data_IF_542321351204
#
_entry.id   IF_542321351204
#
_cell.length_a   1.000
_cell.length_b   1.000
_cell.length_c   1.000
_cell.angle_alpha   90.00
_cell.angle_beta   90.00
_cell.angle_gamma   90.00
#
_symmetry.space_group_name_H-M   'P 1'
#
loop_
_entity.id
_entity.type
_entity.pdbx_description
1 polymer ?
#
# COMPACT_ATOMS: atom_id res chain seq x y z
N UNK A 1 -14.57 -26.40 -35.56
CA UNK A 1 -14.25 -27.62 -34.80
C UNK A 1 -15.55 -26.98 -33.01
N UNK A 2 -16.31 -27.80 -32.86
CA UNK A 2 -17.15 -27.29 -31.56
C UNK A 2 -16.32 -27.13 -30.34
N UNK A 3 -15.86 -26.33 -29.67
CA UNK A 3 -15.25 -26.06 -28.30
C UNK A 3 -15.64 -27.15 -27.26
N UNK A 4 -15.11 -28.32 -26.30
CA UNK A 4 -15.76 -28.91 -25.56
C UNK A 4 -16.36 -28.54 -24.65
N UNK A 5 -17.48 -28.71 -23.58
CA UNK A 5 -18.34 -28.15 -22.94
C UNK A 5 -17.11 -27.79 -21.69
N UNK A 6 -16.13 -29.18 -21.38
CA UNK A 6 -15.32 -28.78 -20.08
C UNK A 6 -14.37 -27.46 -21.09
N UNK A 7 -13.61 -27.04 -21.77
CA UNK A 7 -13.17 -26.06 -22.50
C UNK A 7 -13.70 -24.66 -21.76
N UNK A 8 -14.87 -24.80 -22.30
CA UNK A 8 -16.07 -23.12 -21.90
C UNK A 8 -15.90 -23.25 -20.29
N UNK A 9 -16.61 -24.31 -19.80
CA UNK A 9 -16.48 -24.52 -18.18
C UNK A 9 -15.32 -24.05 -17.70
N UNK A 10 -13.90 -24.18 -17.98
CA UNK A 10 -13.04 -23.96 -17.54
C UNK A 10 -12.27 -22.35 -18.01
N UNK A 11 -12.77 -22.13 -19.10
CA UNK A 11 -12.12 -20.62 -19.31
C UNK A 11 -13.54 -19.97 -18.48
N UNK A 12 -14.38 -20.24 -17.88
CA UNK A 12 -15.12 -19.39 -16.75
C UNK A 12 -14.88 -19.67 -15.55
N UNK A 13 -14.23 -20.41 -15.03
CA UNK A 13 -13.74 -20.23 -14.15
C UNK A 13 -12.33 -20.02 -14.20
N UNK A 14 -11.85 -19.87 -14.94
CA UNK A 14 -10.72 -18.88 -15.23
C UNK A 14 -10.70 -17.41 -15.12
N UNK A 15 -11.75 -16.80 -15.46
CA UNK A 15 -12.57 -15.46 -15.73
C UNK A 15 -12.52 -14.93 -14.52
N UNK A 16 -13.55 -15.79 -13.85
CA UNK A 16 -13.76 -16.10 -12.42
C UNK A 16 -12.84 -15.55 -11.53
N UNK A 17 -11.54 -16.73 -11.44
CA UNK A 17 -10.61 -16.16 -10.59
C UNK A 17 -9.44 -14.95 -10.94
N UNK A 18 -9.92 -14.59 -12.12
CA UNK A 18 -9.30 -13.39 -12.38
C UNK A 18 -9.59 -12.43 -12.00
N UNK A 19 -11.30 -12.14 -11.72
CA UNK A 19 -12.45 -10.86 -11.50
C UNK A 19 -11.99 -11.37 -9.91
N UNK A 20 -12.01 -12.30 -8.95
CA UNK A 20 -11.93 -12.25 -7.69
C UNK A 20 -10.10 -11.66 -7.25
N UNK A 21 -9.32 -12.28 -7.98
CA UNK A 21 -8.04 -11.93 -7.39
C UNK A 21 -8.08 -10.41 -8.21
N UNK A 22 -8.26 -9.91 -9.10
CA UNK A 22 -7.77 -8.46 -9.96
C UNK A 22 -8.81 -7.65 -9.46
N UNK A 23 -9.90 -7.61 -9.07
CA UNK A 23 -10.83 -6.14 -8.91
C UNK A 23 -10.21 -4.94 -8.32
N UNK A 24 -9.49 -4.71 -8.21
CA UNK A 24 -8.58 -3.58 -7.97
C UNK A 24 -8.00 -3.19 -9.07
N UNK A 25 -7.96 -1.50 -8.98
CA UNK A 25 -7.07 -1.17 -9.93
C UNK A 25 -5.89 -1.12 -10.16
N UNK A 26 -4.97 -1.68 -10.76
CA UNK A 26 -3.84 -1.96 -10.90
C UNK A 26 -2.94 -0.91 -10.97
N UNK A 27 -2.86 -0.18 -10.16
CA UNK A 27 -2.09 1.13 -10.36
C UNK A 27 -0.46 0.24 -10.47
N UNK A 28 0.50 1.21 -11.11
CA UNK A 28 1.85 0.79 -11.10
C UNK A 28 2.26 1.26 -10.16
N UNK A 29 2.49 0.83 -9.14
CA UNK A 29 3.62 1.69 -8.12
C UNK A 29 5.13 2.04 -8.75
N UNK A 30 5.85 2.44 -7.97
CA UNK A 30 7.63 3.28 -8.65
C UNK A 30 8.05 1.75 -8.01
N UNK A 31 8.15 0.51 -7.35
CA UNK A 31 8.63 -0.75 -7.24
C UNK A 31 8.34 -2.10 -8.34
N UNK A 32 7.02 -1.37 -8.73
CA UNK A 32 6.48 -2.48 -9.57
C UNK A 32 7.21 -2.39 -10.82
N UNK A 33 7.27 -0.87 -11.21
CA UNK A 33 7.60 -0.56 -12.55
C UNK A 33 9.07 -0.30 -12.61
N UNK A 34 9.69 -0.53 -11.79
CA UNK A 34 11.17 -0.69 -11.96
C UNK A 34 11.36 -2.06 -12.25
N UNK A 35 10.61 -3.11 -11.32
CA UNK A 35 11.03 -4.66 -11.58
C UNK A 35 10.51 -4.60 -13.38
N UNK A 36 9.86 -4.52 -13.98
CA UNK A 36 9.16 -3.68 -15.49
C UNK A 36 10.28 -3.09 -16.22
N UNK A 37 11.10 -2.86 -16.12
CA UNK A 37 12.51 -1.78 -16.55
C UNK A 37 11.96 -0.22 -16.51
N UNK A 38 10.69 -0.16 -16.10
CA UNK A 38 10.87 1.67 -16.33
C UNK A 38 10.95 2.35 -14.59
N UNK A 39 12.00 3.00 -15.11
CA UNK A 39 12.15 3.88 -14.34
C UNK A 39 11.38 5.40 -14.00
N UNK A 40 10.48 5.85 -13.33
CA UNK A 40 9.48 6.88 -12.95
C UNK A 40 9.81 7.24 -11.50
N UNK A 41 10.97 8.72 -11.97
CA UNK A 41 11.40 9.30 -10.78
C UNK A 41 10.40 9.90 -10.34
N UNK A 42 9.65 10.49 -10.64
CA UNK A 42 8.31 11.78 -10.12
C UNK A 42 7.45 10.92 -9.40
N UNK A 43 7.34 9.68 -9.11
CA UNK A 43 6.46 8.81 -7.94
C UNK A 43 7.13 8.96 -6.72
N UNK A 44 9.08 9.26 -6.33
CA UNK A 44 9.54 8.95 -4.96
C UNK A 44 11.11 10.02 -5.02
N UNK A 45 10.82 10.88 -6.19
CA UNK A 45 11.74 11.93 -6.66
C UNK A 45 11.40 13.83 -6.60
N UNK A 46 11.54 14.29 -5.62
CA UNK A 46 12.45 14.61 -4.54
C UNK A 46 11.19 14.22 -3.37
N UNK A 47 12.12 13.49 -2.02
CA UNK A 47 11.51 12.80 -1.49
C UNK A 47 10.20 13.57 -1.10
N UNK A 48 8.97 12.60 -1.16
CA UNK A 48 7.58 13.28 -0.80
C UNK A 48 7.86 14.29 0.77
N UNK A 49 7.24 15.31 0.91
CA UNK A 49 7.32 16.19 1.79
C UNK A 49 6.17 16.32 2.01
N UNK A 50 5.15 15.91 3.30
CA UNK A 50 3.81 16.63 3.66
C UNK A 50 3.81 18.48 3.45
N UNK A 51 2.08 17.99 2.99
CA UNK A 51 1.98 19.98 2.52
C UNK A 51 2.02 20.52 4.05
N UNK A 52 2.34 22.14 3.84
CA UNK A 52 2.69 22.95 5.30
C UNK A 52 1.82 23.14 6.20
N UNK A 53 0.11 23.09 5.45
CA UNK A 53 -1.24 23.14 6.45
C UNK A 53 -1.14 22.10 7.39
N UNK A 54 -0.65 20.37 6.78
CA UNK A 54 -0.82 19.76 8.31
C UNK A 54 0.15 19.26 8.37
N UNK A 55 1.03 20.38 8.75
CA UNK A 55 2.59 20.41 9.63
C UNK A 55 2.21 20.58 10.89
N UNK A 56 1.33 21.44 10.69
CA UNK A 56 1.18 21.78 12.55
C UNK A 56 0.16 20.99 13.36
N UNK A 57 -0.90 20.01 12.09
CA UNK A 57 -1.82 18.90 12.95
C UNK A 57 -0.68 18.21 13.27
N UNK A 58 0.47 17.35 12.42
CA UNK A 58 1.13 16.53 12.78
C UNK A 58 1.92 16.85 14.15
N UNK A 59 2.86 17.74 14.15
CA UNK A 59 3.19 18.63 15.04
C UNK A 59 2.64 18.42 16.59
N UNK A 60 1.58 19.08 16.62
CA UNK A 60 0.58 18.90 17.74
C UNK A 60 0.66 17.53 18.06
N UNK A 61 0.37 16.16 17.00
CA UNK A 61 -0.26 15.15 17.64
C UNK A 61 0.74 14.84 18.00
N UNK A 62 1.85 14.98 17.37
CA UNK A 62 3.64 14.13 17.99
C UNK A 62 3.72 14.51 19.47
N UNK A 63 3.87 16.27 19.77
CA UNK A 63 3.18 16.62 20.79
C UNK A 63 2.96 15.75 21.89
N UNK A 64 1.73 15.22 21.96
CA UNK A 64 0.97 14.99 22.58
C UNK A 64 0.87 13.27 22.85
N UNK A 65 1.61 12.59 21.84
CA UNK A 65 1.92 11.15 21.95
C UNK A 65 2.76 11.22 22.99
N UNK A 66 3.76 12.13 22.26
CA UNK A 66 5.47 12.05 23.35
C UNK A 66 4.87 12.62 24.47
N UNK A 67 4.31 13.57 25.40
CA UNK A 67 3.68 13.99 26.59
C UNK A 67 2.98 11.89 27.00
N UNK A 68 2.38 11.65 26.36
CA UNK A 68 1.68 11.05 27.23
C UNK A 68 2.30 9.44 27.34
N UNK A 69 3.47 9.35 26.53
CA UNK A 69 4.48 7.99 26.66
C UNK A 69 5.49 8.85 27.96
N UNK A 70 6.13 10.05 27.71
CA UNK A 70 6.96 10.17 28.78
C UNK A 70 6.23 10.37 30.19
N UNK A 71 4.87 10.12 30.40
CA UNK A 71 4.36 10.30 31.59
C UNK A 71 3.99 8.93 32.62
N UNK A 72 3.50 8.14 31.13
CA UNK A 72 2.77 6.73 31.63
C UNK A 72 3.16 5.19 30.82
N UNK A 73 4.44 5.67 30.62
CA UNK A 73 5.22 4.38 29.54
C UNK A 73 6.74 4.16 30.61
N UNK A 74 6.17 3.24 30.97
CA UNK A 74 7.38 2.61 32.06
C UNK A 74 8.23 1.43 31.08
N UNK A 75 9.66 2.37 29.78
CA UNK A 75 10.03 1.13 28.65
C UNK A 75 10.60 -0.19 29.62
N UNK A 76 11.67 0.24 30.73
CA UNK A 76 11.85 -0.70 31.24
C UNK A 76 11.28 -2.34 31.95
N UNK A 77 9.67 -1.64 32.31
CA UNK A 77 9.36 -2.67 33.03
C UNK A 77 8.34 -3.16 31.53
N UNK A 78 8.38 -2.95 30.46
CA UNK A 78 7.97 -3.89 29.05
C UNK A 78 8.96 -4.11 28.65
N UNK A 79 10.22 -3.92 28.32
CA UNK A 79 11.42 -5.22 28.63
C UNK A 79 11.67 -6.26 29.19
N UNK A 80 11.13 -6.09 30.27
CA UNK A 80 11.30 -7.39 30.99
C UNK A 80 10.51 -8.38 30.66
#
# INVERSE_FOLDING_TARGET
MAQSEAEIQRQKEMQQAEELLFSGRQELGFAKGLFLGNFVADWVMPYPRLDAARQTELESALSEVRQMLDRDLDPDWIDR
#
